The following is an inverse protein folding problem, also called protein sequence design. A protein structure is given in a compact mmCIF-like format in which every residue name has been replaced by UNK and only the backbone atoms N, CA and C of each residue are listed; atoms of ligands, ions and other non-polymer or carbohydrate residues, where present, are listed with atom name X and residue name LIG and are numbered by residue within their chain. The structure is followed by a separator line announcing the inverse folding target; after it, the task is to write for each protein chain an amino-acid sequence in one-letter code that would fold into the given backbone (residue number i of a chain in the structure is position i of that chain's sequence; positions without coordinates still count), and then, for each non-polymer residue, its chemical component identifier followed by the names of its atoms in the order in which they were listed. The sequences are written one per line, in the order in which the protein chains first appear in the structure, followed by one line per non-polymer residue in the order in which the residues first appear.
data_IF_924664673921
#
_entry.id   IF_924664673921
#
_cell.length_a   1.000
_cell.length_b   1.000
_cell.length_c   1.000
_cell.angle_alpha   90.00
_cell.angle_beta   90.00
_cell.angle_gamma   90.00
#
_symmetry.space_group_name_H-M   'P 1'
#
loop_
_entity.id
_entity.type
_entity.pdbx_description
1 polymer ?
#
# COMPACT_ATOMS: atom_id res chain seq x y z
N UNK A 1 -23.03 7.53 -0.31
CA UNK A 1 -23.44 8.11 0.69
C UNK A 1 -23.79 9.01 1.12
N UNK A 2 -24.93 9.74 1.43
CA UNK A 2 -25.45 11.27 0.93
C UNK A 2 -24.56 11.96 1.43
N UNK A 3 -24.02 13.40 0.96
CA UNK A 3 -23.93 14.33 0.99
C UNK A 3 -24.47 15.88 1.19
N UNK A 4 -25.61 15.20 2.28
CA UNK A 4 -26.82 15.84 2.88
C UNK A 4 -25.65 16.43 4.03
N UNK A 5 -25.75 17.66 3.67
CA UNK A 5 -24.98 19.16 4.69
C UNK A 5 -23.52 19.33 4.16
N UNK A 6 -23.02 19.11 3.42
CA UNK A 6 -21.36 19.40 3.07
C UNK A 6 -21.68 20.64 1.62
N UNK A 7 -21.30 22.17 2.23
CA UNK A 7 -21.59 23.06 1.37
C UNK A 7 -20.20 22.78 0.32
N UNK A 8 -20.20 22.30 -0.77
CA UNK A 8 -19.24 22.60 -1.80
C UNK A 8 -17.94 21.68 -1.28
N UNK A 9 -17.87 20.31 -0.95
CA UNK A 9 -16.29 20.05 -0.71
C UNK A 9 -15.41 20.03 -1.94
N UNK A 10 -14.29 20.22 -1.35
CA UNK A 10 -13.26 20.38 -2.39
C UNK A 10 -12.65 18.67 -2.93
N UNK A 11 -12.40 18.55 -3.78
CA UNK A 11 -12.06 16.86 -4.02
C UNK A 11 -10.91 16.27 -3.47
N UNK A 12 -10.06 16.72 -2.98
CA UNK A 12 -9.20 16.56 -1.67
C UNK A 12 -9.68 16.21 -0.35
N UNK A 13 -10.75 17.18 0.24
CA UNK A 13 -11.34 16.93 1.43
C UNK A 13 -11.84 15.74 1.50
N UNK A 14 -12.80 15.07 0.20
CA UNK A 14 -13.63 14.23 0.18
C UNK A 14 -12.19 12.91 0.21
N UNK A 15 -11.12 13.26 -0.56
CA UNK A 15 -10.52 11.93 -0.66
C UNK A 15 -9.77 11.59 0.96
N UNK A 16 -9.66 13.10 1.62
CA UNK A 16 -9.02 12.67 3.01
C UNK A 16 -10.04 12.38 3.56
N UNK A 17 -11.36 12.69 3.90
CA UNK A 17 -12.33 12.31 4.34
C UNK A 17 -12.61 10.69 4.56
N UNK A 18 -12.63 10.39 3.46
CA UNK A 18 -13.38 8.94 3.10
C UNK A 18 -11.63 8.00 3.26
N UNK A 19 -10.20 7.95 3.12
CA UNK A 19 -9.24 7.57 3.67
C UNK A 19 -8.92 7.21 4.83
N UNK A 20 -9.44 8.25 5.98
CA UNK A 20 -9.30 8.56 7.11
C UNK A 20 -10.05 7.16 8.10
N UNK A 21 -10.69 6.47 7.14
CA UNK A 21 -11.30 5.14 8.01
C UNK A 21 -10.43 4.12 7.98
N UNK A 22 -10.04 3.92 5.99
CA UNK A 22 -8.66 2.73 6.02
C UNK A 22 -7.51 2.87 6.45
N UNK A 23 -6.98 4.62 5.96
CA UNK A 23 -6.08 4.75 7.83
C UNK A 23 -6.34 4.09 9.09
N UNK A 24 -6.77 4.60 9.64
CA UNK A 24 -7.39 3.91 11.50
C UNK A 24 -7.47 2.52 11.35
N UNK A 25 -7.83 1.95 10.33
CA UNK A 25 -8.45 0.56 9.64
C UNK A 25 -7.02 -0.11 9.80
N UNK A 26 -6.28 0.20 8.74
CA UNK A 26 -4.94 -0.20 8.73
C UNK A 26 -3.77 -0.11 9.78
N UNK A 27 -4.10 0.76 10.61
CA UNK A 27 -3.45 0.88 11.91
C UNK A 27 -3.17 0.18 13.06
N UNK A 28 -4.46 0.36 13.08
CA UNK A 28 -5.40 -0.80 13.94
C UNK A 28 -4.56 -2.12 13.78
N UNK A 29 -4.51 -2.64 12.41
CA UNK A 29 -4.28 -4.13 11.87
C UNK A 29 -2.38 -4.31 12.32
N UNK A 30 -2.11 -3.16 12.03
CA UNK A 30 -0.01 -3.33 11.83
C UNK A 30 -0.32 -3.19 13.37
N UNK A 31 -0.64 -2.46 14.13
CA UNK A 31 -0.35 -2.84 15.43
C UNK A 31 -1.03 -3.97 16.13
N UNK A 32 -1.65 -4.77 15.91
CA UNK A 32 -2.10 -5.61 16.26
C UNK A 32 -1.23 -7.52 16.02
N UNK A 33 -1.07 -6.77 14.60
CA UNK A 33 -0.06 -8.30 14.09
C UNK A 33 1.69 -7.68 14.60
N UNK A 34 2.01 -6.21 14.87
CA UNK A 34 3.60 -6.44 15.71
C UNK A 34 3.34 -6.57 17.22
N UNK A 35 2.03 -6.35 17.87
CA UNK A 35 1.69 -7.05 18.99
C UNK A 35 1.78 -8.58 19.01
N UNK A 36 1.28 -8.92 17.99
CA UNK A 36 1.13 -10.64 18.11
C UNK A 36 2.48 -11.23 17.70
N UNK A 37 3.68 -11.01 16.46
CA UNK A 37 4.88 -11.23 16.12
C UNK A 37 5.24 -11.35 17.90
N UNK A 38 5.59 -10.17 18.28
CA UNK A 38 6.86 -9.96 19.88
C UNK A 38 6.15 -10.54 21.10
N UNK A 39 4.40 -10.84 20.91
CA UNK A 39 4.29 -11.44 22.73
C UNK A 39 3.40 -12.46 22.29
N UNK A 40 2.65 -12.84 21.32
CA UNK A 40 2.36 -13.85 21.47
C UNK A 40 3.46 -15.24 20.61
N UNK A 41 4.23 -14.71 19.31
CA UNK A 41 5.17 -15.40 18.88
C UNK A 41 6.58 -15.58 19.14
N UNK A 42 6.62 -14.34 20.02
CA UNK A 42 7.92 -13.88 21.20
C UNK A 42 9.33 -13.71 19.81
N UNK A 43 8.90 -13.34 18.82
CA UNK A 43 9.86 -12.95 17.76
C UNK A 43 11.05 -12.21 18.59
N UNK A 44 12.00 -12.42 18.54
CA UNK A 44 13.62 -12.09 18.93
C UNK A 44 13.91 -10.68 18.27
N UNK A 45 12.89 -9.28 18.77
CA UNK A 45 13.67 -8.18 17.96
C UNK A 45 14.40 -6.82 18.68
N UNK A 46 15.40 -6.89 18.24
CA UNK A 46 16.28 -6.01 18.94
C UNK A 46 15.98 -4.61 18.85
N UNK A 47 14.98 -4.07 18.05
CA UNK A 47 14.35 -2.77 18.14
C UNK A 47 12.94 -2.64 17.51
N UNK A 48 12.29 -3.26 19.15
CA UNK A 48 10.57 -3.59 18.41
C UNK A 48 9.62 -2.22 18.73
N UNK A 49 10.47 -0.75 19.35
CA UNK A 49 9.82 0.77 18.75
C UNK A 49 10.00 0.98 17.16
N UNK A 50 11.22 0.36 16.25
CA UNK A 50 11.08 0.72 15.31
C UNK A 50 10.21 -0.28 14.10
N UNK A 51 10.15 -1.68 14.97
CA UNK A 51 9.30 -2.56 14.37
C UNK A 51 7.57 -1.71 13.94
N UNK A 52 7.58 -1.08 15.50
CA UNK A 52 5.96 -0.60 15.15
C UNK A 52 5.67 0.70 14.18
N UNK A 53 7.27 1.00 14.22
CA UNK A 53 7.16 2.24 13.51
C UNK A 53 7.30 1.82 12.16
N UNK A 54 7.65 1.01 11.51
CA UNK A 54 7.97 0.41 9.81
C UNK A 54 6.46 -0.21 9.57
N UNK A 55 6.17 -1.07 10.66
CA UNK A 55 4.78 -1.78 10.45
C UNK A 55 3.49 -0.75 10.02
N UNK A 56 3.65 0.28 11.16
CA UNK A 56 2.75 1.66 10.47
C UNK A 56 3.01 2.08 9.19
N UNK A 57 4.11 2.52 9.03
CA UNK A 57 4.19 3.50 7.68
C UNK A 57 3.83 2.36 6.63
N UNK A 58 4.21 0.80 6.63
CA UNK A 58 4.10 0.34 5.86
C UNK A 58 2.68 -0.03 5.10
N UNK A 59 1.86 0.10 6.61
CA UNK A 59 0.30 0.23 6.21
C UNK A 59 -0.13 1.17 5.61
N UNK A 60 0.19 2.46 6.20
CA UNK A 60 -0.01 3.63 5.52
C UNK A 60 0.22 3.90 4.53
N UNK A 61 1.38 3.21 3.51
CA UNK A 61 2.21 3.14 2.30
C UNK A 61 1.07 2.32 1.69
N UNK A 62 0.59 1.21 1.97
CA UNK A 62 -0.21 0.33 0.93
C UNK A 62 -1.99 0.80 1.29
N UNK A 63 -2.16 1.04 2.20
CA UNK A 63 -3.62 1.34 2.34
C UNK A 63 -3.81 2.80 1.41
N UNK A 64 -3.07 3.35 1.48
CA UNK A 64 -2.81 4.53 0.65
C UNK A 64 -2.76 4.60 -1.13
N UNK A 65 -1.48 3.35 -1.30
CA UNK A 65 -1.62 2.82 -2.35
C UNK A 65 -3.11 2.30 -3.50
N UNK A 66 -3.64 1.01 -2.85
CA UNK A 66 -4.61 0.69 -2.41
C UNK A 66 -5.75 1.13 -2.85
N UNK A 67 -6.35 2.27 -2.00
CA UNK A 67 -7.07 3.20 -2.17
C UNK A 67 -7.20 4.40 -3.26
N UNK A 68 -5.80 4.71 -3.74
CA UNK A 68 -5.60 5.61 -4.78
C UNK A 68 -6.02 4.85 -6.09
N UNK A 69 -5.13 3.53 -6.13
CA UNK A 69 -5.56 2.98 -7.14
C UNK A 69 -7.47 2.51 -7.49
N UNK A 70 -7.69 2.21 -6.60
CA UNK A 70 -9.61 1.71 -6.42
C UNK A 70 -9.76 3.09 -7.30
N UNK A 71 -9.71 4.31 -6.41
CA UNK A 71 -10.30 5.43 -6.95
C UNK A 71 -10.10 5.85 -7.95
N UNK A 72 -8.67 5.88 -8.28
CA UNK A 72 -8.66 6.52 -9.97
C UNK A 72 -8.89 5.22 -11.21
N UNK A 73 -9.16 4.48 -10.82
CA UNK A 73 -9.14 3.30 -12.19
C UNK A 73 -10.37 2.28 -11.13
N UNK A 74 -10.90 2.66 -10.58
CA UNK A 74 -12.15 1.78 -10.29
C UNK A 74 -11.91 0.53 -10.36
N UNK A 75 -13.12 -0.39 -10.83
CA UNK A 75 -12.80 -2.13 -10.39
C UNK A 75 -11.63 -2.23 -11.59
N UNK A 76 -11.11 -1.00 -12.44
CA UNK A 76 -9.82 -2.29 -13.35
C UNK A 76 -8.77 -2.00 -12.42
N UNK A 77 -8.75 -0.96 -11.43
CA UNK A 77 -7.48 -0.56 -10.31
C UNK A 77 -7.83 -1.87 -9.48
N UNK A 78 -8.81 -2.03 -9.26
CA UNK A 78 -8.77 -2.79 -7.74
C UNK A 78 -8.74 -4.20 -8.57
N UNK A 79 -8.45 -4.72 -9.36
CA UNK A 79 -7.82 -6.38 -10.01
C UNK A 79 -6.60 -5.60 -10.85
N UNK A 80 -6.23 -4.89 -10.71
CA UNK A 80 -4.91 -4.45 -11.13
C UNK A 80 -3.68 -4.22 -9.40
N UNK A 81 -4.37 -4.10 -8.71
CA UNK A 81 -3.09 -3.74 -7.11
C UNK A 81 -3.69 -5.93 -6.73
N UNK A 82 -4.77 -6.22 -7.27
CA UNK A 82 -4.96 -7.87 -6.74
C UNK A 82 -3.42 -8.20 -7.45
N UNK A 83 -3.44 -8.05 -9.03
CA UNK A 83 -2.01 -8.62 -9.69
C UNK A 83 -0.89 -8.33 -9.02
N UNK A 84 -0.96 -6.95 -8.84
CA UNK A 84 0.31 -6.29 -8.08
C UNK A 84 0.69 -6.85 -7.16
N UNK A 85 -0.11 -7.32 -6.09
CA UNK A 85 0.11 -7.47 -4.78
C UNK A 85 0.63 -9.42 -4.85
N UNK A 86 -0.20 -10.27 -5.78
CA UNK A 86 0.38 -11.49 -5.77
C UNK A 86 1.52 -11.35 -6.22
N UNK A 87 2.05 -10.82 -7.42
CA UNK A 87 3.49 -10.77 -8.00
C UNK A 87 4.46 -10.28 -6.99
N UNK A 88 4.17 -8.55 -5.95
CA UNK A 88 4.94 -8.44 -4.91
C UNK A 88 5.09 -9.59 -3.86
N UNK A 89 4.09 -10.65 -3.26
CA UNK A 89 4.16 -11.74 -2.40
C UNK A 89 5.33 -12.78 -2.85
N UNK A 90 5.57 -12.98 -3.96
CA UNK A 90 6.10 -14.06 -4.96
C UNK A 90 7.55 -13.62 -5.48
N UNK A 91 7.91 -12.17 -5.16
CA UNK A 91 9.22 -11.66 -5.89
C UNK A 91 9.85 -10.64 -4.90
N UNK A 92 8.89 -10.56 -3.84
CA UNK A 92 9.80 -9.81 -2.54
C UNK A 92 11.22 -10.19 -2.51
N UNK A 93 11.40 -11.33 -2.68
CA UNK A 93 12.35 -11.69 -1.07
C UNK A 93 12.25 -12.19 -0.04
N UNK A 94 10.95 -12.23 0.59
CA UNK A 94 10.18 -12.21 1.83
C UNK A 94 10.51 -13.66 2.06
N UNK A 95 10.06 -14.59 1.42
CA UNK A 95 10.78 -16.05 1.35
C UNK A 95 12.02 -17.01 1.08
N UNK A 96 11.87 -16.57 -0.09
CA UNK A 96 13.25 -16.91 -0.86
C UNK A 96 14.14 -15.89 -1.36
N UNK A 97 15.54 -15.83 -0.83
CA UNK A 97 16.48 -15.22 -1.81
C UNK A 97 16.19 -14.46 -3.22
N UNK A 98 16.31 -13.53 -3.63
CA UNK A 98 15.92 -12.77 -4.87
C UNK A 98 16.58 -13.49 -5.95
N UNK A 99 17.98 -13.79 -5.65
CA UNK A 99 18.61 -15.02 -6.33
C UNK A 99 18.25 -16.16 -6.91
N UNK A 100 17.38 -16.84 -6.22
CA UNK A 100 16.27 -17.83 -6.53
C UNK A 100 15.67 -17.69 -7.53
N UNK A 101 15.12 -16.90 -7.50
CA UNK A 101 13.69 -16.09 -8.54
C UNK A 101 14.21 -15.73 -10.16
N UNK A 102 12.98 -16.29 -10.89
CA UNK A 102 13.60 -16.05 -12.33
C UNK A 102 14.31 -13.94 -12.35
N UNK A 103 14.93 -14.08 -13.69
CA UNK A 103 15.52 -12.66 -14.03
C UNK A 103 14.50 -11.63 -13.64
N UNK A 104 13.35 -11.90 -14.59
CA UNK A 104 11.74 -10.46 -14.55
C UNK A 104 12.06 -10.21 -13.50
N UNK A 105 11.60 -10.98 -12.13
CA UNK A 105 11.43 -10.55 -10.52
C UNK A 105 12.52 -10.25 -10.47
N UNK A 106 13.75 -10.12 -10.38
CA UNK A 106 15.20 -9.80 -10.12
C UNK A 106 15.06 -8.11 -10.60
N UNK A 107 14.57 -8.26 -11.93
CA UNK A 107 14.62 -6.78 -12.36
C UNK A 107 13.27 -5.67 -12.21
N UNK A 108 12.28 -6.23 -11.60
CA UNK A 108 11.48 -4.99 -11.15
C UNK A 108 11.17 -5.14 -10.28
N UNK A 109 11.15 -6.31 -8.91
CA UNK A 109 10.71 -6.40 -7.67
C UNK A 109 11.28 -4.45 -7.15
N UNK A 110 12.57 -3.89 -7.45
CA UNK A 110 12.85 -2.77 -7.01
C UNK A 110 11.64 -1.95 -7.19
N UNK A 111 11.04 -2.10 -8.31
CA UNK A 111 9.80 -1.10 -8.30
C UNK A 111 8.40 -1.26 -7.31
N UNK A 112 8.56 -1.91 -6.91
CA UNK A 112 7.45 -2.45 -5.39
C UNK A 112 8.03 -1.97 -4.07
N UNK A 113 6.61 -1.11 -3.64
CA UNK A 113 7.22 -0.71 -1.98
C UNK A 113 7.38 -2.04 -0.86
N UNK A 114 6.79 -3.57 -0.94
CA UNK A 114 7.36 -4.52 -0.96
C UNK A 114 8.45 -5.26 0.25
N UNK A 115 10.16 -5.11 -0.81
CA UNK A 115 11.05 -5.43 -0.67
C UNK A 115 11.32 -4.36 0.60
N UNK A 116 11.09 -3.13 0.34
CA UNK A 116 11.68 -1.82 0.94
C UNK A 116 10.81 -2.04 2.61
N UNK A 117 10.07 -2.97 2.74
CA UNK A 117 9.22 -3.28 3.84
C UNK A 117 9.96 -4.47 4.43
N UNK A 118 9.88 -5.45 3.67
CA UNK A 118 11.09 -6.40 4.34
C UNK A 118 12.09 -6.54 5.07
N UNK A 119 12.67 -5.55 4.43
CA UNK A 119 14.08 -5.11 4.51
C UNK A 119 14.57 -3.96 5.66
N UNK A 120 13.13 -3.30 5.87
CA UNK A 120 13.49 -2.33 6.99
C UNK A 120 12.86 -3.07 8.21
N UNK A 121 12.40 -4.29 8.15
CA UNK A 121 11.42 -5.19 9.47
C UNK A 121 12.22 -5.81 9.61
N UNK A 122 13.27 -6.77 8.85
CA UNK A 122 14.83 -7.29 9.05
C UNK A 122 15.71 -6.83 9.80
N UNK A 123 15.83 -5.47 9.36
CA UNK A 123 17.37 -4.00 10.33
C UNK A 123 16.37 -3.90 11.94
N UNK A 124 14.82 -4.14 12.04
CA UNK A 124 14.22 -3.89 13.39
C UNK A 124 14.53 -5.33 14.31
N UNK A 125 14.47 -6.38 13.45
CA UNK A 125 14.76 -7.48 13.89
C UNK A 125 16.20 -8.08 14.19
N UNK A 126 16.86 -8.21 13.01
CA UNK A 126 18.44 -8.33 13.27
C UNK A 126 19.73 -7.29 13.73
N UNK A 127 19.36 -6.09 14.20
CA UNK A 127 19.82 -4.82 14.40
C UNK A 127 20.11 -3.86 13.11
N UNK A 128 20.07 -2.79 13.22
CA UNK A 128 20.31 -1.86 12.31
C UNK A 128 21.31 -1.39 11.82
N UNK A 129 21.90 -1.48 10.18
CA UNK A 129 23.03 -1.44 9.99
C UNK A 129 23.09 0.40 9.56
N UNK A 130 24.18 0.80 9.69
CA UNK A 130 24.33 2.01 9.53
C UNK A 130 23.11 3.03 9.49
N UNK A 131 22.70 3.50 8.06
CA UNK A 131 21.90 4.16 7.78
C UNK A 131 21.09 3.38 6.97
N UNK A 132 20.65 2.01 6.32
CA UNK A 132 20.34 1.46 5.90
C UNK A 132 18.82 1.51 6.24
N UNK A 133 18.67 1.54 7.12
CA UNK A 133 17.07 1.41 8.06
C UNK A 133 16.21 2.97 7.55
N UNK A 134 17.07 3.67 7.48
CA UNK A 134 16.37 5.01 7.18
C UNK A 134 16.18 4.95 5.68
N UNK A 135 17.29 4.53 4.83
CA UNK A 135 16.77 4.27 3.46
C UNK A 135 15.53 3.51 2.74
N UNK A 136 15.10 2.57 3.70
CA UNK A 136 14.46 1.81 2.95
C UNK A 136 12.70 2.39 3.61
N UNK A 137 13.06 3.20 4.73
CA UNK A 137 11.71 4.22 5.21
C UNK A 137 12.00 5.17 4.23
N UNK A 138 12.51 5.75 3.88
CA UNK A 138 12.42 6.58 2.96
C UNK A 138 11.67 6.32 1.46
N UNK A 139 12.22 4.99 1.14
CA UNK A 139 11.57 4.42 0.01
C UNK A 139 9.64 4.54 -0.08
N UNK A 140 9.87 3.95 1.30
CA UNK A 140 8.17 3.66 1.76
C UNK A 140 7.33 4.97 1.61
N UNK A 141 7.95 6.02 2.02
CA UNK A 141 7.54 7.22 1.85
C UNK A 141 7.67 8.11 0.61
N UNK A 142 8.64 7.68 -0.24
CA UNK A 142 8.66 7.96 -1.38
C UNK A 142 7.77 7.25 -2.33
N UNK A 143 7.06 6.11 -2.78
CA UNK A 143 5.68 5.44 -2.55
C UNK A 143 4.44 5.75 -2.08
N UNK A 144 4.51 6.27 -0.58
CA UNK A 144 3.46 7.11 -0.14
C UNK A 144 2.93 8.37 -0.98
N UNK A 145 4.26 8.89 -1.33
CA UNK A 145 4.00 10.31 -1.75
C UNK A 145 3.77 10.07 -3.46
N UNK A 146 4.05 8.83 -4.25
CA UNK A 146 3.70 8.46 -5.56
C UNK A 146 2.21 8.25 -5.72
N UNK A 147 1.73 7.54 -4.56
CA UNK A 147 -0.03 7.07 -4.31
C UNK A 147 -0.89 8.09 -3.99
N UNK A 148 -0.44 9.09 -3.51
CA UNK A 148 -1.05 10.67 -3.39
C UNK A 148 -1.27 11.19 -4.61
N UNK A 149 -0.10 11.49 -5.16
CA UNK A 149 0.05 11.99 -6.81
C UNK A 149 -0.96 11.30 -7.43
N UNK A 150 -0.97 9.87 -7.66
CA UNK A 150 -2.26 8.98 -8.13
C UNK A 150 -3.21 9.75 -7.88
N UNK A 151 -3.72 9.45 -6.76
CA UNK A 151 -5.02 10.06 -6.14
C UNK A 151 -5.30 11.09 -6.43
N UNK A 152 -4.43 12.22 -6.41
CA UNK A 152 -5.20 13.35 -6.34
C UNK A 152 -5.30 14.36 -7.86
N UNK A 153 -4.29 13.50 -8.64
CA UNK A 153 -3.92 14.11 -10.01
C UNK A 153 -4.43 13.47 -11.42
N UNK A 154 -4.38 11.85 -10.74
CA UNK A 154 -4.95 10.96 -12.16
C UNK A 154 -5.97 10.47 -12.00
N UNK A 155 -6.87 10.84 -10.75
CA UNK A 155 -8.11 10.87 -10.64
C UNK A 155 -9.08 11.51 -11.61
N UNK A 156 -8.63 12.74 -11.85
CA UNK A 156 -9.55 13.57 -12.88
C UNK A 156 -9.24 13.80 -14.14
N UNK A 157 -8.76 12.87 -14.49
CA UNK A 157 -8.56 12.89 -16.12
C UNK A 157 -9.38 11.14 -16.55
N UNK A 158 -9.36 10.19 -15.73
CA UNK A 158 -9.95 9.10 -15.65
C UNK A 158 -11.33 9.25 -15.09
N UNK A 159 -11.83 10.30 -14.36
CA UNK A 159 -13.48 10.10 -13.84
C UNK A 159 -14.59 9.39 -15.17
N UNK A 160 -14.20 10.25 -16.52
CA UNK A 160 -14.92 9.86 -17.31
C UNK A 160 -14.82 8.45 -18.09
N UNK A 161 -13.59 7.96 -18.10
CA UNK A 161 -12.85 6.72 -18.42
C UNK A 161 -13.86 5.89 -17.47
N UNK A 162 -13.65 5.64 -16.23
CA UNK A 162 -14.39 4.91 -15.40
C UNK A 162 -15.92 4.66 -15.61
N UNK A 163 -16.46 5.94 -15.78
CA UNK A 163 -18.07 5.63 -16.19
C UNK A 163 -18.63 5.43 -17.49
N UNK A 164 -17.36 5.13 -18.23
CA UNK A 164 -18.10 4.69 -19.61
C UNK A 164 -17.81 2.98 -19.78
N UNK A 165 -16.84 2.80 -18.53
CA UNK A 165 -16.48 1.58 -18.55
C UNK A 165 -17.48 0.78 -17.48
N UNK A 166 -18.03 1.49 -16.75
CA UNK A 166 -19.23 1.00 -15.57
C UNK A 166 -20.00 1.38 -16.70
N UNK A 167 -20.80 1.60 -17.54
CA UNK A 167 -21.64 1.91 -18.42
C UNK A 167 -21.80 0.57 -19.26
N UNK A 168 -20.56 0.26 -19.51
CA UNK A 168 -20.56 -0.70 -20.79
C UNK A 168 -20.77 -1.78 -19.98
N UNK A 169 -20.38 -2.43 -18.62
CA UNK A 169 -20.36 -3.34 -17.51
C UNK A 169 -21.98 -3.78 -17.45
N UNK A 170 -22.32 -2.53 -16.71
CA UNK A 170 -23.65 -2.99 -16.97
C UNK A 170 -24.70 -3.37 -18.16
N UNK A 171 -24.36 -2.73 -19.29
CA UNK A 171 -24.59 -2.95 -20.63
C UNK A 171 -24.37 -5.03 -20.40
N UNK A 172 -23.44 -5.45 -20.29
CA UNK A 172 -23.07 -6.73 -20.73
C UNK A 172 -23.86 -7.43 -19.30
N UNK A 173 -23.85 -7.15 -18.24
CA UNK A 173 -24.78 -7.81 -17.44
C UNK A 173 -26.24 -8.14 -17.77
N UNK A 174 -26.48 -7.33 -18.64
CA UNK A 174 -28.29 -6.97 -18.98
C UNK A 174 -28.62 -8.23 -19.89
N UNK A 175 -27.20 -8.71 -20.78
CA UNK A 175 -27.33 -9.85 -21.56
C UNK A 175 -27.24 -11.23 -21.02
#
# INVERSE_FOLDING_TARGET
ARTEGLVNPRPAELFFGRYLLFFVLSQLQAAIIVTGDLYLLKVQCLHPGAMYLTASLTAFTFSLLIYSMALSFGDVGKALVVVIMVMQIAGSSGTFPIELLPEIYQKIYRFFPFPYAIDAMRECICGMYGSYYGQQLAFLLLFAAAALLIGLLVRRPFMGLNHFMEEKLEETELL
#
